data_IF_324893023297
#
_entry.id   IF_324893023297
#
_cell.length_a   1.000
_cell.length_b   1.000
_cell.length_c   1.000
_cell.angle_alpha   90.00
_cell.angle_beta   90.00
_cell.angle_gamma   90.00
#
_symmetry.space_group_name_H-M   'P 1'
#
loop_
_entity.id
_entity.type
_entity.pdbx_description
1 polymer ?
#
# COMPACT_ATOMS: atom_id res chain seq x y z
N UNK A 1 30.50 -3.60 -18.96
CA UNK A 1 29.41 -3.67 -19.25
C UNK A 1 28.67 -2.76 -19.98
N UNK A 2 27.92 -3.40 -20.95
CA UNK A 2 27.15 -2.84 -22.18
C UNK A 2 26.11 -1.47 -21.74
N UNK A 3 25.58 -0.69 -22.53
CA UNK A 3 25.17 -0.07 -22.17
C UNK A 3 23.22 0.39 -22.00
N UNK A 4 22.91 -1.13 -22.81
CA UNK A 4 21.88 -1.93 -22.55
C UNK A 4 21.30 -2.43 -20.94
N UNK A 5 22.14 -3.48 -20.59
CA UNK A 5 22.50 -3.00 -19.31
C UNK A 5 22.00 -2.33 -18.43
N UNK A 6 22.55 -0.78 -18.36
CA UNK A 6 22.80 0.22 -17.96
C UNK A 6 21.17 0.77 -17.83
N UNK A 7 20.70 0.91 -18.74
CA UNK A 7 19.28 1.37 -19.25
C UNK A 7 18.43 0.59 -18.99
N UNK A 8 18.15 -0.88 -18.89
CA UNK A 8 17.73 -2.08 -18.33
C UNK A 8 17.54 -1.75 -16.79
N UNK A 9 18.65 -1.67 -16.05
CA UNK A 9 19.17 -1.33 -14.14
C UNK A 9 18.32 0.29 -14.15
N UNK A 10 18.74 1.08 -14.90
CA UNK A 10 17.82 2.21 -14.70
C UNK A 10 16.32 2.42 -14.61
N UNK A 11 16.34 1.70 -15.48
CA UNK A 11 14.43 1.56 -15.85
C UNK A 11 13.76 0.63 -14.78
N UNK A 12 14.41 -0.46 -14.18
CA UNK A 12 14.28 -1.01 -12.64
C UNK A 12 14.15 -0.08 -11.60
N UNK A 13 15.28 0.30 -11.78
CA UNK A 13 15.53 1.48 -10.41
C UNK A 13 14.41 2.17 -10.39
N UNK A 14 13.99 3.32 -11.55
CA UNK A 14 12.77 4.13 -11.70
C UNK A 14 11.48 3.38 -10.96
N UNK A 15 11.57 2.34 -11.39
CA UNK A 15 10.31 1.06 -11.32
C UNK A 15 10.14 0.88 -9.95
N UNK A 16 11.21 0.78 -9.46
CA UNK A 16 11.32 0.32 -8.21
C UNK A 16 11.60 1.32 -7.19
N UNK A 17 11.14 2.26 -7.66
CA UNK A 17 11.24 4.03 -6.82
C UNK A 17 9.60 4.13 -6.44
N UNK A 18 9.40 4.25 -8.12
CA UNK A 18 7.78 4.37 -8.14
C UNK A 18 6.85 3.67 -7.10
N UNK A 19 7.49 2.36 -6.65
CA UNK A 19 7.12 1.34 -6.09
C UNK A 19 7.43 1.63 -4.61
N UNK A 20 8.58 2.34 -4.25
CA UNK A 20 8.48 2.93 -2.37
C UNK A 20 7.61 3.80 -2.59
N UNK A 21 7.03 3.48 -0.86
CA UNK A 21 6.18 4.37 -0.04
C UNK A 21 7.02 5.12 0.07
N UNK A 22 6.84 6.39 0.34
CA UNK A 22 8.14 7.32 0.49
C UNK A 22 7.07 7.55 2.27
N UNK A 23 8.38 7.91 2.86
CA UNK A 23 8.28 7.86 4.67
C UNK A 23 7.55 8.68 4.88
N UNK A 24 7.21 10.12 4.26
CA UNK A 24 6.59 10.96 4.52
C UNK A 24 4.50 9.76 4.52
N UNK A 25 4.28 9.36 3.35
CA UNK A 25 3.11 8.25 3.20
C UNK A 25 3.20 7.35 4.67
N UNK A 26 3.87 7.34 5.47
CA UNK A 26 4.39 5.63 6.57
C UNK A 26 3.46 6.97 7.60
N UNK A 27 4.06 7.85 7.84
CA UNK A 27 4.01 9.04 8.87
C UNK A 27 2.73 9.56 9.09
N UNK A 28 2.22 10.12 8.03
CA UNK A 28 0.79 10.36 7.97
C UNK A 28 -0.57 9.43 7.97
N UNK A 29 -0.17 8.11 7.64
CA UNK A 29 -1.05 7.47 7.90
C UNK A 29 -0.95 7.15 9.09
N UNK A 30 0.22 6.84 9.48
CA UNK A 30 0.33 6.03 11.13
C UNK A 30 0.31 7.16 11.77
N UNK A 31 -0.03 8.30 12.01
CA UNK A 31 -0.14 9.41 12.43
C UNK A 31 -1.80 9.38 12.51
N UNK A 32 -2.56 9.57 11.51
CA UNK A 32 -3.60 9.49 11.19
C UNK A 32 -4.37 8.32 12.11
N UNK A 33 -4.54 7.21 12.21
CA UNK A 33 -4.68 5.71 12.05
C UNK A 33 -4.22 5.51 13.73
N UNK A 34 -3.60 5.81 14.28
CA UNK A 34 -3.24 5.53 15.60
C UNK A 34 -3.53 6.67 16.79
N UNK A 35 -4.03 7.88 16.18
CA UNK A 35 -4.63 8.87 17.01
C UNK A 35 -6.37 8.42 17.38
N UNK A 36 -6.65 7.60 15.56
CA UNK A 36 -8.11 7.22 15.52
C UNK A 36 -8.24 6.16 16.39
N UNK A 37 -7.13 5.11 16.50
CA UNK A 37 -7.60 4.32 17.94
C UNK A 37 -7.36 5.02 18.61
N UNK A 38 -7.16 5.89 19.31
CA UNK A 38 -6.76 6.86 20.93
C UNK A 38 -5.44 6.78 20.89
N UNK A 39 -4.60 6.32 20.41
CA UNK A 39 -2.99 6.41 20.52
C UNK A 39 -2.62 7.93 20.44
N UNK A 40 -1.34 8.29 21.04
CA UNK A 40 -0.73 9.40 20.86
C UNK A 40 0.57 9.20 20.49
N UNK A 41 1.19 9.72 20.05
CA UNK A 41 2.74 10.27 19.47
C UNK A 41 3.65 11.46 19.69
N UNK A 42 4.29 11.47 20.72
CA UNK A 42 4.59 12.73 21.46
C UNK A 42 6.42 13.09 20.61
N UNK A 43 6.47 13.83 20.22
CA UNK A 43 7.87 14.69 19.38
C UNK A 43 8.31 14.46 20.61
N UNK A 44 9.88 14.54 20.70
CA UNK A 44 10.61 14.34 21.68
C UNK A 44 12.36 15.36 21.04
N UNK A 45 12.64 14.51 19.43
CA UNK A 45 13.73 15.25 18.78
C UNK A 45 13.08 15.54 17.39
N UNK A 46 13.84 16.26 16.69
CA UNK A 46 13.59 16.69 15.40
C UNK A 46 13.60 14.57 14.37
N UNK A 47 12.29 14.56 13.84
CA UNK A 47 12.01 13.40 13.26
C UNK A 47 12.42 11.98 14.29
N UNK A 48 11.95 12.51 15.81
CA UNK A 48 11.93 11.32 17.19
C UNK A 48 10.35 11.24 17.65
N UNK A 49 10.24 10.27 17.93
CA UNK A 49 8.97 10.37 18.54
C UNK A 49 8.95 9.26 20.19
N UNK A 50 8.07 9.56 20.86
CA UNK A 50 7.83 8.55 21.72
C UNK A 50 6.56 8.12 21.98
N UNK A 51 5.93 7.31 22.16
CA UNK A 51 4.74 6.40 22.20
C UNK A 51 4.67 6.23 23.97
N UNK A 52 4.23 6.37 24.83
CA UNK A 52 4.04 6.31 26.21
C UNK A 52 3.14 5.21 26.30
N UNK A 53 1.79 5.08 26.02
CA UNK A 53 0.96 4.15 25.85
C UNK A 53 0.36 3.77 24.52
N UNK A 54 0.63 2.41 23.88
CA UNK A 54 0.05 1.59 23.35
C UNK A 54 -1.39 1.18 23.33
N UNK A 55 -2.71 1.44 22.34
CA UNK A 55 -3.93 1.20 23.19
C UNK A 55 -3.99 -0.53 23.12
N UNK A 56 -5.03 -0.70 24.25
CA UNK A 56 -5.02 -2.31 24.08
C UNK A 56 -5.45 -2.81 22.59
N UNK A 57 -6.55 -2.24 22.11
CA UNK A 57 -7.10 -2.96 20.66
C UNK A 57 -5.86 -2.93 19.42
N UNK A 58 -4.74 -2.10 19.22
CA UNK A 58 -3.62 -2.52 18.39
C UNK A 58 -3.02 -3.52 19.33
N UNK A 59 -2.47 -3.77 20.61
CA UNK A 59 -1.66 -4.68 21.14
C UNK A 59 -2.69 -6.18 21.00
N UNK A 60 -3.83 -6.21 20.88
CA UNK A 60 -5.04 -7.21 20.94
C UNK A 60 -5.15 -7.87 19.71
N UNK A 61 -4.79 -6.61 18.90
CA UNK A 61 -5.00 -6.97 17.13
C UNK A 61 -3.63 -8.04 16.67
N UNK A 62 -2.62 -7.33 17.42
CA UNK A 62 -1.32 -7.71 17.02
C UNK A 62 -0.83 -8.88 17.32
N UNK A 63 -1.56 -9.66 18.68
CA UNK A 63 -1.43 -11.05 19.20
C UNK A 63 -2.50 -11.92 17.81
N UNK A 64 -3.86 -11.87 17.20
CA UNK A 64 -4.05 -12.73 16.41
C UNK A 64 -3.90 -12.65 14.93
N UNK A 65 -3.04 -11.35 14.10
CA UNK A 65 -2.81 -11.92 12.87
C UNK A 65 -1.71 -12.49 12.72
N UNK A 66 -2.07 -13.74 12.01
CA UNK A 66 -1.32 -14.81 11.62
C UNK A 66 -0.50 -14.41 10.73
N UNK A 67 0.76 -14.87 10.06
CA UNK A 67 1.49 -15.38 9.15
C UNK A 67 2.04 -14.21 8.73
N UNK A 68 2.84 -13.48 10.13
CA UNK A 68 3.79 -12.40 9.73
C UNK A 68 5.01 -13.41 9.16
N UNK A 69 5.81 -11.79 8.64
CA UNK A 69 7.42 -11.94 8.05
C UNK A 69 8.19 -12.19 9.50
N UNK A 70 8.38 -13.78 9.43
CA UNK A 70 9.27 -14.03 10.28
C UNK A 70 10.48 -13.92 10.76
N UNK A 71 10.84 -12.54 9.78
CA UNK A 71 11.90 -11.11 10.57
C UNK A 71 11.48 -10.38 11.39
N UNK A 72 10.47 -10.34 11.56
CA UNK A 72 9.93 -8.94 12.93
C UNK A 72 8.82 -9.83 13.51
N UNK A 73 9.53 -11.27 14.06
CA UNK A 73 8.65 -11.62 15.32
C UNK A 73 8.12 -10.75 16.74
N UNK A 74 9.00 -9.61 16.45
CA UNK A 74 8.93 -8.85 17.71
C UNK A 74 7.03 -8.21 18.06
N UNK A 75 6.74 -8.71 18.97
CA UNK A 75 5.05 -8.48 19.20
C UNK A 75 4.93 -6.60 19.52
N UNK A 76 3.76 -5.96 19.39
CA UNK A 76 3.77 -4.83 19.92
C UNK A 76 3.82 -4.24 21.06
N UNK A 77 4.63 -3.80 21.38
CA UNK A 77 4.99 -2.91 22.71
C UNK A 77 3.90 -2.41 23.09
N UNK A 78 4.12 -2.53 24.95
CA UNK A 78 3.14 -1.33 25.58
C UNK A 78 3.29 -0.20 25.53
N UNK A 79 4.94 -0.02 24.93
CA UNK A 79 5.17 1.91 25.47
C UNK A 79 6.90 1.77 24.22
N UNK A 80 6.84 2.76 23.83
CA UNK A 80 8.03 3.12 22.77
C UNK A 80 8.86 4.14 23.05
N UNK A 81 10.20 3.95 23.84
CA UNK A 81 11.36 4.91 24.21
C UNK A 81 11.37 6.02 23.02
N UNK A 82 11.56 5.58 22.07
CA UNK A 82 12.20 6.27 20.80
C UNK A 82 11.33 5.62 19.56
N UNK A 83 10.46 6.38 18.33
CA UNK A 83 10.22 5.98 17.06
C UNK A 83 10.88 6.32 15.92
N UNK A 84 10.93 6.29 14.88
CA UNK A 84 11.23 7.37 13.55
C UNK A 84 10.62 6.71 12.41
N UNK A 85 10.36 7.99 11.61
CA UNK A 85 10.01 7.46 10.28
C UNK A 85 11.26 7.02 9.39
N UNK A 86 12.28 7.48 9.37
CA UNK A 86 13.07 7.86 8.40
C UNK A 86 14.40 7.14 9.39
N UNK A 87 15.44 6.46 7.98
CA UNK A 87 16.70 5.62 8.51
C UNK A 87 17.97 6.71 9.24
N UNK A 88 17.65 7.83 9.32
CA UNK A 88 18.92 8.56 9.47
C UNK A 88 18.70 9.05 10.74
N UNK A 89 17.09 9.14 11.16
CA UNK A 89 16.78 9.20 13.20
C UNK A 89 17.32 7.78 13.80
N UNK A 90 17.58 7.03 13.29
CA UNK A 90 17.86 5.74 13.89
C UNK A 90 18.34 5.99 14.78
N UNK A 91 19.65 6.54 14.44
CA UNK A 91 20.75 6.77 15.69
C UNK A 91 20.94 8.29 15.01
N UNK A 92 21.19 9.35 16.45
CA UNK A 92 21.65 10.69 15.97
C UNK A 92 22.85 10.60 16.12
N UNK A 93 23.80 10.48 15.34
CA UNK A 93 25.23 11.16 15.48
C UNK A 93 25.85 11.92 16.24
N UNK A 94 25.35 13.08 16.59
CA UNK A 94 25.91 14.19 17.07
C UNK A 94 25.47 13.75 18.75
N UNK A 95 24.55 12.66 19.35
CA UNK A 95 24.15 12.72 20.90
C UNK A 95 24.49 10.63 21.09
N UNK A 96 25.90 10.62 21.25
CA UNK A 96 26.21 9.57 21.45
C UNK A 96 25.06 8.60 22.66
N UNK A 97 24.72 9.16 23.66
CA UNK A 97 24.25 8.45 24.91
C UNK A 97 22.62 8.62 24.36
N UNK A 98 22.38 9.05 23.14
CA UNK A 98 20.80 8.62 23.13
C UNK A 98 20.12 7.40 23.11
N UNK A 99 19.16 7.07 23.34
CA UNK A 99 18.54 5.78 22.78
C UNK A 99 18.24 5.25 21.37
N UNK A 100 18.34 4.38 21.02
CA UNK A 100 18.24 4.01 19.39
C UNK A 100 16.72 3.92 19.29
N UNK A 101 16.45 4.83 17.81
CA UNK A 101 14.71 5.13 17.76
C UNK A 101 14.89 3.60 16.89
N UNK A 102 13.02 2.85 17.26
CA UNK A 102 12.55 1.72 16.68
C UNK A 102 11.92 2.33 15.03
N UNK A 103 12.86 2.25 14.08
CA UNK A 103 12.30 2.22 12.81
C UNK A 103 10.91 1.26 12.31
N UNK A 104 9.92 2.58 12.12
CA UNK A 104 8.80 2.34 11.83
C UNK A 104 8.18 2.18 10.54
N UNK A 105 8.08 1.08 9.61
CA UNK A 105 8.13 0.82 8.10
C UNK A 105 6.70 -0.02 8.37
N UNK A 106 6.34 -0.59 6.75
CA UNK A 106 5.21 -1.07 6.64
C UNK A 106 4.91 -2.56 7.17
N UNK A 107 6.43 -2.87 7.52
CA UNK A 107 6.15 -4.63 8.22
C UNK A 107 6.48 -4.27 9.67
N UNK A 108 6.43 -3.06 10.22
CA UNK A 108 6.45 -3.00 11.35
C UNK A 108 5.28 -3.48 12.26
N UNK A 109 5.20 -4.50 13.05
CA UNK A 109 3.95 -4.97 14.09
C UNK A 109 3.20 -3.97 14.32
N UNK A 110 2.97 -2.43 14.51
CA UNK A 110 2.34 -1.43 14.93
C UNK A 110 1.88 -0.92 13.57
N UNK A 111 2.31 -1.00 12.78
CA UNK A 111 1.85 -0.44 11.60
C UNK A 111 0.82 -1.54 11.27
N UNK A 112 1.37 -2.68 11.07
CA UNK A 112 0.14 -3.89 10.43
C UNK A 112 -0.69 -4.15 11.68
N UNK A 113 -0.74 -4.12 12.70
CA UNK A 113 -1.63 -4.02 13.74
C UNK A 113 -2.73 -3.00 12.95
N UNK A 114 -2.94 -1.62 12.96
CA UNK A 114 -2.78 -0.68 12.47
C UNK A 114 -3.73 -0.93 11.01
N UNK A 115 -2.68 -1.28 10.29
CA UNK A 115 -3.75 -1.46 8.29
C UNK A 115 -4.73 -2.49 8.67
N UNK A 116 -4.51 -3.87 9.52
CA UNK A 116 -5.69 -4.33 10.14
C UNK A 116 -7.18 -3.73 10.25
N UNK A 117 -6.52 -3.19 11.40
CA UNK A 117 -7.88 -2.37 12.43
C UNK A 117 -8.24 -1.74 11.42
N UNK A 118 -7.85 -0.35 10.70
CA UNK A 118 -8.52 0.68 9.76
C UNK A 118 -9.09 -0.08 8.31
N UNK A 119 -8.78 -1.35 7.89
CA UNK A 119 -8.64 -2.57 6.68
C UNK A 119 -10.39 -2.78 7.53
N UNK A 120 -10.91 -3.36 8.67
CA UNK A 120 -11.92 -4.13 9.51
C UNK A 120 -12.61 -3.17 9.39
N UNK A 121 -12.49 -2.04 9.78
CA UNK A 121 -13.74 -0.82 10.34
C UNK A 121 -13.93 -0.51 9.43
N UNK A 122 -13.12 -0.10 7.48
CA UNK A 122 -13.29 0.63 6.69
C UNK A 122 -13.95 -0.51 5.75
N UNK A 123 -13.96 -1.97 5.83
CA UNK A 123 -14.06 -2.60 4.59
C UNK A 123 -15.41 -2.48 3.59
N UNK A 124 -16.54 -2.11 4.43
CA UNK A 124 -17.84 -1.66 3.65
C UNK A 124 -17.78 -0.87 3.41
N UNK A 125 -17.08 0.51 3.49
CA UNK A 125 -16.57 1.84 2.75
C UNK A 125 -15.88 1.51 1.46
N UNK A 126 -15.04 0.59 1.19
CA UNK A 126 -13.91 0.62 0.18
C UNK A 126 -15.02 -0.44 -0.69
N UNK A 127 -15.79 -1.27 -0.47
CA UNK A 127 -16.91 -1.98 -1.05
C UNK A 127 -18.05 -0.92 -1.87
N UNK A 128 -18.13 0.00 -0.88
CA UNK A 128 -18.82 1.20 -1.34
C UNK A 128 -18.34 2.27 -2.19
N UNK A 129 -17.64 2.50 -2.16
CA UNK A 129 -16.70 3.11 -2.90
C UNK A 129 -17.07 4.77 -2.77
N UNK A 130 -16.38 5.63 -3.26
CA UNK A 130 -16.45 7.12 -3.74
C UNK A 130 -16.42 7.58 -4.86
N UNK A 131 -16.78 9.21 -4.68
CA UNK A 131 -16.78 10.00 -6.16
C UNK A 131 -15.24 10.88 -5.95
N UNK A 132 -14.86 10.60 -6.97
CA UNK A 132 -13.29 11.28 -6.62
C UNK A 132 -13.32 12.15 -8.13
N UNK A 133 -12.70 13.24 -8.23
CA UNK A 133 -12.24 14.15 -9.74
C UNK A 133 -10.87 14.57 -9.39
N UNK A 134 -10.37 14.23 -11.00
CA UNK A 134 -9.11 14.61 -11.67
C UNK A 134 -9.55 16.18 -12.13
N UNK A 135 -8.83 17.46 -11.09
CA UNK A 135 -8.91 18.66 -11.78
C UNK A 135 -7.87 19.05 -13.12
N UNK A 136 -7.03 17.94 -13.19
CA UNK A 136 -5.71 18.07 -14.22
C UNK A 136 -6.45 17.30 -15.54
N UNK A 137 -7.57 16.82 -15.69
CA UNK A 137 -7.95 15.46 -16.30
C UNK A 137 -9.31 16.52 -16.97
N UNK A 138 -8.94 16.58 -17.81
CA UNK A 138 -10.22 17.80 -19.19
C UNK A 138 -11.21 16.79 -19.77
N UNK A 139 -10.96 15.07 -19.62
CA UNK A 139 -11.88 14.29 -20.04
C UNK A 139 -13.32 14.55 -19.54
N UNK A 140 -14.08 14.28 -20.16
CA UNK A 140 -16.03 14.04 -19.55
C UNK A 140 -16.32 12.36 -19.37
N UNK A 141 -15.76 12.06 -19.94
CA UNK A 141 -16.10 10.61 -19.57
C UNK A 141 -16.02 10.04 -17.99
N UNK A 142 -17.01 9.39 -17.64
CA UNK A 142 -16.85 8.81 -16.41
C UNK A 142 -16.36 7.31 -16.51
N UNK A 143 -15.77 7.12 -15.39
CA UNK A 143 -14.87 5.78 -14.96
C UNK A 143 -14.96 5.31 -13.74
N UNK A 144 -14.90 3.50 -13.63
CA UNK A 144 -14.99 3.44 -12.43
C UNK A 144 -13.73 2.92 -12.03
N UNK A 145 -12.69 3.18 -10.27
CA UNK A 145 -11.39 2.58 -10.58
C UNK A 145 -11.23 1.74 -9.51
N UNK A 146 -10.87 0.48 -10.26
CA UNK A 146 -10.86 -0.71 -8.90
C UNK A 146 -9.76 -0.83 -8.73
N UNK A 147 -9.12 -0.91 -7.22
CA UNK A 147 -8.21 -1.28 -6.40
C UNK A 147 -8.07 -3.09 -6.51
N UNK A 148 -7.09 -3.40 -7.11
CA UNK A 148 -6.98 -5.24 -7.18
C UNK A 148 -5.49 -5.23 -6.62
N UNK A 149 -5.93 -6.42 -5.57
CA UNK A 149 -4.91 -6.76 -4.58
C UNK A 149 -4.39 -8.28 -5.37
N UNK A 150 -3.48 -8.82 -5.86
CA UNK A 150 -2.84 -9.94 -6.19
C UNK A 150 -1.37 -10.55 -5.90
N UNK A 151 -1.18 -11.94 -5.57
CA UNK A 151 0.03 -11.96 -5.12
C UNK A 151 0.41 -13.33 -5.49
N UNK A 152 1.61 -13.52 -6.38
CA UNK A 152 2.09 -14.79 -6.81
C UNK A 152 2.59 -15.62 -5.80
N UNK A 153 2.13 -16.86 -5.77
CA UNK A 153 3.15 -17.65 -4.25
C UNK A 153 3.89 -18.58 -5.16
N UNK A 154 4.68 -19.31 -4.41
CA UNK A 154 5.35 -20.59 -4.60
C UNK A 154 4.71 -21.86 -4.22
N UNK A 155 4.98 -22.93 -5.37
CA UNK A 155 4.27 -23.99 -5.00
C UNK A 155 5.21 -24.35 -4.02
N UNK A 156 4.21 -25.24 -2.80
CA UNK A 156 4.47 -26.37 -2.06
C UNK A 156 3.94 -25.74 -0.56
N UNK A 157 3.78 -26.91 0.64
CA UNK A 157 3.35 -26.77 1.84
C UNK A 157 2.82 -25.41 2.25
N UNK A 158 3.77 -24.27 2.09
CA UNK A 158 3.59 -22.96 2.98
C UNK A 158 3.58 -22.05 2.02
N UNK A 159 2.85 -22.30 0.55
CA UNK A 159 2.81 -21.04 -0.35
C UNK A 159 3.10 -19.63 0.26
N UNK A 160 4.24 -19.74 0.20
CA UNK A 160 4.56 -18.38 0.16
C UNK A 160 4.76 -17.23 -0.48
N UNK A 161 4.26 -15.77 -0.55
CA UNK A 161 3.78 -15.15 -0.94
C UNK A 161 5.32 -14.43 -1.40
N UNK A 162 5.89 -15.17 -2.92
CA UNK A 162 6.70 -14.77 -3.93
C UNK A 162 6.73 -13.03 -4.00
N UNK A 163 5.88 -12.55 -4.44
CA UNK A 163 5.26 -11.01 -4.50
C UNK A 163 4.08 -10.92 -4.18
N UNK A 164 3.50 -9.51 -4.21
CA UNK A 164 1.90 -9.18 -4.02
C UNK A 164 2.00 -7.84 -4.03
N UNK A 165 1.30 -7.15 -4.39
CA UNK A 165 1.11 -6.03 -5.81
C UNK A 165 -0.61 -5.56 -5.73
N UNK A 166 -0.19 -4.20 -5.25
CA UNK A 166 -1.68 -3.30 -5.44
C UNK A 166 -1.54 -2.60 -6.90
N UNK A 167 -2.71 -2.84 -7.41
CA UNK A 167 -2.52 -2.74 -8.67
C UNK A 167 -3.95 -1.58 -9.34
N UNK A 168 -4.00 -1.29 -10.19
CA UNK A 168 -5.41 -0.39 -10.33
C UNK A 168 -5.99 -0.82 -12.22
N UNK A 169 -7.15 -1.09 -12.26
CA UNK A 169 -7.87 -1.02 -13.21
C UNK A 169 -8.75 0.13 -13.72
N UNK A 170 -9.14 0.94 -14.35
CA UNK A 170 -10.21 1.69 -14.90
C UNK A 170 -11.06 1.44 -15.99
N UNK A 171 -12.48 1.47 -15.62
CA UNK A 171 -13.72 0.56 -16.60
C UNK A 171 -14.22 1.94 -16.77
N UNK A 172 -14.28 1.99 -17.98
CA UNK A 172 -15.74 3.19 -18.80
C UNK A 172 -16.79 2.93 -18.66
N UNK A 173 -17.45 3.56 -19.29
CA UNK A 173 -19.25 3.03 -19.14
C UNK A 173 -19.39 2.24 -20.45
N UNK A 174 -18.51 1.95 -21.32
CA UNK A 174 -18.63 0.90 -22.54
C UNK A 174 -18.17 -0.40 -22.05
N UNK A 175 -17.70 -0.72 -20.75
CA UNK A 175 -17.10 -2.02 -20.11
C UNK A 175 -16.00 -2.21 -20.27
N UNK A 176 -14.84 -1.28 -21.40
CA UNK A 176 -13.51 -1.36 -21.65
C UNK A 176 -12.61 -1.30 -20.80
N UNK A 177 -11.75 -2.13 -20.00
CA UNK A 177 -11.08 -1.94 -19.03
C UNK A 177 -9.39 -1.87 -19.23
N UNK A 178 -8.68 -1.03 -18.55
CA UNK A 178 -7.22 -0.76 -19.02
C UNK A 178 -6.39 -0.52 -17.39
N UNK A 179 -5.33 -1.14 -17.53
CA UNK A 179 -4.45 -1.00 -16.66
C UNK A 179 -4.01 0.48 -15.95
N UNK A 180 -5.26 0.96 -14.75
CA UNK A 180 -4.24 2.37 -14.86
C UNK A 180 -2.99 2.78 -13.51
N UNK A 181 -2.24 1.25 -14.15
CA UNK A 181 -0.88 2.18 -13.45
C UNK A 181 -1.03 1.18 -11.53
N UNK A 182 0.06 1.81 -10.68
CA UNK A 182 0.38 1.87 -9.23
C UNK A 182 -0.50 2.73 -8.56
N UNK A 183 -0.67 3.92 -9.21
CA UNK A 183 -1.33 4.93 -7.62
C UNK A 183 -1.88 5.81 -8.78
N UNK A 184 -2.82 6.16 -9.20
CA UNK A 184 -3.42 6.62 -9.97
C UNK A 184 -4.19 7.76 -9.26
N UNK A 185 -5.11 6.88 -7.84
CA UNK A 185 -5.81 7.63 -6.86
C UNK A 185 -5.36 9.01 -6.21
N UNK A 186 -4.07 9.15 -6.52
CA UNK A 186 -3.27 10.05 -6.12
C UNK A 186 -3.40 11.40 -6.50
N UNK A 187 -3.84 11.50 -8.27
CA UNK A 187 -3.91 12.91 -8.82
C UNK A 187 -5.04 12.96 -8.70
N UNK A 188 -6.81 12.46 -7.77
CA UNK A 188 -7.42 12.76 -7.50
C UNK A 188 -8.04 13.37 -6.19
N UNK A 189 -8.85 14.43 -6.23
CA UNK A 189 -9.43 14.76 -5.23
C UNK A 189 -10.63 14.47 -4.70
N UNK A 190 -11.47 14.47 -3.52
CA UNK A 190 -12.79 14.17 -2.69
C UNK A 190 -13.60 15.21 -3.52
N UNK A 191 -14.72 14.34 -4.55
CA UNK A 191 -15.82 15.62 -4.81
C UNK A 191 -16.69 16.57 -3.81
N UNK A 192 -16.76 17.89 -3.96
CA UNK A 192 -17.09 18.59 -2.97
C UNK A 192 -19.09 18.26 -2.68
N UNK A 193 -19.39 18.25 -1.56
CA UNK A 193 -21.21 18.26 -1.19
C UNK A 193 -21.86 18.64 -1.95
N UNK A 194 -21.19 19.91 -2.52
CA UNK A 194 -22.06 20.72 -2.98
C UNK A 194 -22.16 20.10 -4.77
N UNK A 195 -21.55 19.56 -4.86
CA UNK A 195 -21.50 19.32 -6.50
C UNK A 195 -21.80 17.97 -6.67
N UNK A 196 -22.16 16.92 -5.34
CA UNK A 196 -22.60 15.27 -5.77
C UNK A 196 -23.83 15.80 -6.59
N UNK A 197 -24.61 16.59 -6.89
CA UNK A 197 -25.89 16.98 -7.66
C UNK A 197 -25.76 16.96 -9.11
N UNK A 198 -24.53 17.26 -9.42
CA UNK A 198 -24.41 17.00 -10.82
C UNK A 198 -23.53 15.72 -11.42
N UNK A 199 -23.81 14.73 -10.53
CA UNK A 199 -23.46 13.39 -11.19
C UNK A 199 -24.24 12.40 -10.87
N UNK A 200 -25.08 13.20 -10.51
CA UNK A 200 -26.56 11.76 -10.04
C UNK A 200 -27.04 10.88 -11.18
N UNK A 201 -27.21 11.39 -12.50
CA UNK A 201 -26.97 10.86 -13.54
C UNK A 201 -26.15 9.73 -13.56
N UNK A 202 -24.88 9.78 -13.79
CA UNK A 202 -23.77 9.27 -13.48
C UNK A 202 -23.92 7.70 -12.84
N UNK A 203 -24.50 8.45 -11.21
CA UNK A 203 -24.30 7.36 -10.20
C UNK A 203 -25.58 6.29 -10.40
N UNK A 204 -26.54 6.64 -10.94
CA UNK A 204 -27.60 6.40 -11.31
C UNK A 204 -27.98 5.60 -12.34
N UNK A 205 -26.93 6.02 -13.56
CA UNK A 205 -27.10 5.14 -14.72
C UNK A 205 -27.03 3.06 -14.66
N UNK A 206 -27.55 2.93 -15.68
CA UNK A 206 -27.57 1.23 -15.96
C UNK A 206 -26.29 0.69 -15.54
N UNK A 207 -24.81 0.99 -15.98
CA UNK A 207 -23.94 0.61 -16.28
C UNK A 207 -23.10 0.13 -14.54
N UNK A 208 -23.37 1.37 -13.50
CA UNK A 208 -22.85 1.29 -12.68
C UNK A 208 -23.56 0.02 -11.43
N UNK A 209 -25.01 -0.62 -12.13
CA UNK A 209 -25.38 -1.68 -11.64
C UNK A 209 -24.75 -2.83 -12.26
N UNK A 210 -24.38 -2.80 -13.14
CA UNK A 210 -23.50 -4.01 -13.90
C UNK A 210 -22.32 -5.00 -13.13
N UNK A 211 -21.80 -5.85 -13.48
CA UNK A 211 -21.00 -6.67 -12.47
C UNK A 211 -19.41 -5.94 -13.29
N UNK A 212 -19.45 -5.07 -12.94
CA UNK A 212 -17.60 -4.11 -12.91
C UNK A 212 -16.88 -5.01 -12.70
N UNK A 213 -17.11 -5.34 -11.15
CA UNK A 213 -15.99 -6.32 -10.12
C UNK A 213 -15.47 -7.77 -11.35
N UNK A 214 -16.36 -8.42 -11.78
CA UNK A 214 -16.28 -9.31 -12.62
C UNK A 214 -15.41 -9.18 -13.94
N UNK A 215 -15.66 -7.97 -14.35
CA UNK A 215 -14.68 -7.18 -15.83
C UNK A 215 -13.45 -6.74 -15.54
N UNK A 216 -13.21 -6.26 -14.64
CA UNK A 216 -11.85 -5.78 -13.70
C UNK A 216 -11.17 -7.06 -13.30
N UNK A 217 -11.62 -8.13 -12.66
CA UNK A 217 -11.44 -9.79 -12.41
C UNK A 217 -11.16 -10.07 -13.51
N UNK A 218 -11.44 -10.67 -14.42
CA UNK A 218 -11.17 -10.82 -15.83
C UNK A 218 -10.20 -10.40 -16.79
N UNK A 219 -10.00 -8.65 -17.08
CA UNK A 219 -9.11 -7.98 -17.48
C UNK A 219 -7.94 -8.62 -16.72
N UNK A 220 -7.57 -8.32 -15.39
CA UNK A 220 -6.56 -8.31 -14.07
C UNK A 220 -6.25 -10.34 -14.47
N UNK A 221 -6.76 -11.08 -14.95
CA UNK A 221 -6.34 -12.45 -14.81
C UNK A 221 -5.86 -13.08 -16.02
N UNK A 222 -6.43 -11.68 -17.16
CA UNK A 222 -5.87 -11.59 -18.93
C UNK A 222 -4.10 -10.89 -19.10
N UNK A 223 -4.06 -9.90 -18.30
CA UNK A 223 -3.19 -8.89 -19.07
C UNK A 223 -2.70 -8.67 -17.86
N UNK A 224 -2.54 -8.63 -16.49
CA UNK A 224 -1.70 -7.85 -14.97
C UNK A 224 -1.43 -8.94 -14.72
N UNK A 225 -2.15 -10.14 -14.26
CA UNK A 225 -1.10 -11.59 -13.71
C UNK A 225 0.14 -11.87 -14.16
N UNK A 226 -0.45 -12.16 -15.75
CA UNK A 226 0.59 -12.80 -16.16
C UNK A 226 1.87 -12.16 -16.38
N UNK A 227 2.02 -10.68 -16.36
CA UNK A 227 2.68 -9.77 -16.72
C UNK A 227 3.38 -9.73 -15.22
N UNK A 228 2.73 -9.69 -13.68
CA UNK A 228 3.38 -10.07 -12.74
C UNK A 228 4.19 -11.04 -12.77
N UNK A 229 3.30 -12.19 -13.14
CA UNK A 229 3.98 -13.56 -12.77
C UNK A 229 5.63 -14.24 -13.77
N UNK A 230 5.49 -13.07 -14.90
CA UNK A 230 6.37 -13.33 -15.65
C UNK A 230 8.42 -12.72 -15.15
N UNK A 231 7.52 -12.18 -14.59
CA UNK A 231 8.42 -10.78 -14.02
C UNK A 231 9.02 -11.46 -12.34
N UNK A 232 8.73 -12.37 -12.04
CA UNK A 232 8.66 -12.79 -11.00
C UNK A 232 9.43 -13.79 -10.85
N UNK A 233 9.04 -14.75 -12.36
CA UNK A 233 9.93 -16.01 -12.33
C UNK A 233 10.99 -15.93 -13.09
N UNK A 234 11.21 -14.21 -13.79
CA UNK A 234 12.54 -14.42 -14.14
C UNK A 234 13.33 -13.62 -13.47
N UNK A 235 13.20 -13.00 -12.12
CA UNK A 235 13.66 -12.68 -11.64
C UNK A 235 14.26 -13.69 -10.77
N UNK A 236 13.01 -15.29 -10.33
CA UNK A 236 13.73 -16.09 -9.29
C UNK A 236 14.55 -16.95 -10.06
N UNK A 237 14.95 -17.08 -11.62
CA UNK A 237 15.48 -18.04 -12.52
C UNK A 237 16.52 -17.15 -12.57
N UNK A 238 16.93 -16.17 -12.72
CA UNK A 238 18.13 -15.32 -12.65
C UNK A 238 18.55 -15.45 -11.21
N UNK A 239 17.98 -15.18 -10.04
CA UNK A 239 18.60 -15.74 -8.61
C UNK A 239 19.21 -17.24 -8.27
N UNK A 240 18.21 -17.97 -8.85
CA UNK A 240 18.96 -19.27 -8.88
C UNK A 240 19.95 -19.65 -9.45
N UNK A 241 20.31 -19.29 -11.18
CA UNK A 241 21.72 -19.59 -11.72
C UNK A 241 22.59 -18.78 -10.98
N UNK A 242 22.60 -17.76 -10.16
CA UNK A 242 23.56 -17.04 -9.68
C UNK A 242 24.26 -17.70 -8.19
N UNK A 243 23.15 -18.82 -7.74
CA UNK A 243 23.45 -19.18 -6.73
C UNK A 243 24.25 -20.46 -6.89
N UNK A 244 23.38 -21.03 -7.72
CA UNK A 244 23.81 -22.58 -8.42
C UNK A 244 25.43 -22.27 -9.29
N UNK A 245 25.89 -21.35 -9.87
CA UNK A 245 27.09 -21.39 -10.63
C UNK A 245 28.01 -20.50 -9.18
#
# INVERSE_FOLDING_TARGET
MTADRVFAIKTEMEKAEARKLQPFFIKSFFNKAFEHFKGSLRQREPGRFEITHVPAIVRDRDRQITGRDRRNLSPVLKRYERVCFEKQYVRLIDRVNTPMASLIHPGHPLVQSLVDLVLEEHRTKLKQGTVLVNAQDMGVEPRVLFLLDHAVRESGENGRSASRRIQFVEINERGEAINAGYAPHLDYEALPVSDYSLVQDILQSHWMTDDLERVALAYASQHIVPEHYKEVKERRERQADKTLA
#
